data_IF_629322407284
#
_entry.id   IF_629322407284
#
_cell.length_a   1.000
_cell.length_b   1.000
_cell.length_c   1.000
_cell.angle_alpha   90.00
_cell.angle_beta   90.00
_cell.angle_gamma   90.00
#
_symmetry.space_group_name_H-M   'P 1'
#
loop_
_entity.id
_entity.type
_entity.pdbx_description
1 polymer ?
#
# COMPACT_ATOMS: atom_id res chain seq x y z
N UNK A 1 -19.15 6.81 18.49
CA UNK A 1 -17.57 6.62 18.36
C UNK A 1 -17.57 5.62 17.01
N UNK A 2 -15.97 5.36 16.84
CA UNK A 2 -15.24 4.64 16.09
C UNK A 2 -15.51 3.39 15.84
N UNK A 3 -16.08 2.89 14.72
CA UNK A 3 -16.36 1.21 14.63
C UNK A 3 -14.57 1.07 14.18
N UNK A 4 -13.69 0.23 15.33
CA UNK A 4 -12.44 -0.46 14.74
C UNK A 4 -12.73 -1.92 15.29
N UNK A 5 -11.67 -2.63 15.03
CA UNK A 5 -11.26 -4.14 14.61
C UNK A 5 -12.31 -4.53 14.56
N UNK A 6 -12.71 -4.59 13.33
CA UNK A 6 -13.84 -5.34 12.68
C UNK A 6 -14.20 -5.41 11.46
N UNK A 7 -14.74 -6.41 10.53
CA UNK A 7 -14.92 -6.53 9.14
C UNK A 7 -16.16 -6.42 9.32
N UNK A 8 -16.66 -5.53 8.10
CA UNK A 8 -17.94 -4.72 7.98
C UNK A 8 -18.91 -5.68 6.74
N UNK A 9 -19.95 -5.84 6.78
CA UNK A 9 -20.18 -6.27 5.29
C UNK A 9 -21.17 -5.44 4.77
N UNK A 10 -20.98 -4.98 3.41
CA UNK A 10 -21.65 -3.88 2.91
C UNK A 10 -21.48 -2.85 1.72
N UNK A 11 -21.70 -2.51 1.18
CA UNK A 11 -20.63 -1.31 0.09
C UNK A 11 -19.89 -0.13 1.32
N UNK A 12 -18.87 0.22 0.62
CA UNK A 12 -17.85 0.74 1.07
C UNK A 12 -18.21 2.28 1.11
N UNK A 13 -18.80 2.89 0.31
CA UNK A 13 -19.25 4.40 0.36
C UNK A 13 -20.50 4.53 1.27
N UNK A 14 -21.14 3.62 1.55
CA UNK A 14 -22.51 3.26 2.35
C UNK A 14 -22.34 3.05 3.49
N UNK A 15 -21.34 2.18 4.29
CA UNK A 15 -20.54 1.78 5.24
C UNK A 15 -20.09 2.87 5.65
N UNK A 16 -19.10 3.68 5.02
CA UNK A 16 -18.28 4.49 5.57
C UNK A 16 -18.75 6.18 6.42
N UNK A 17 -20.24 6.37 5.63
CA UNK A 17 -21.11 7.57 5.94
C UNK A 17 -21.26 7.72 7.25
N UNK A 18 -20.88 6.36 8.06
CA UNK A 18 -21.18 6.48 9.55
C UNK A 18 -19.99 6.40 10.21
N UNK A 19 -19.09 6.53 9.89
CA UNK A 19 -17.21 7.14 10.10
C UNK A 19 -17.38 8.50 10.91
N UNK A 20 -16.87 8.48 11.45
CA UNK A 20 -16.10 9.95 11.87
C UNK A 20 -15.52 10.90 10.33
N UNK A 21 -15.17 11.94 10.45
CA UNK A 21 -14.31 12.98 9.16
C UNK A 21 -12.91 12.37 10.04
N UNK A 22 -11.61 12.26 9.51
CA UNK A 22 -10.07 12.36 9.93
C UNK A 22 -10.48 11.03 10.91
N UNK A 23 -10.99 10.24 11.09
CA UNK A 23 -10.75 9.37 11.79
C UNK A 23 -10.02 8.23 11.26
N UNK A 24 -9.43 8.05 9.80
CA UNK A 24 -8.39 6.76 9.59
C UNK A 24 -6.95 7.19 8.97
N UNK A 25 -6.09 6.42 9.42
CA UNK A 25 -5.00 7.36 9.66
C UNK A 25 -3.73 6.36 8.34
N UNK A 26 -4.21 5.50 7.76
CA UNK A 26 -4.47 4.68 6.33
C UNK A 26 -5.13 3.87 5.98
N UNK A 27 -5.25 4.62 4.66
CA UNK A 27 -6.34 3.42 3.60
C UNK A 27 -5.30 3.06 2.48
N UNK A 28 -5.55 1.48 2.83
CA UNK A 28 -4.59 0.57 2.01
C UNK A 28 -5.39 -0.53 1.10
N UNK A 29 -5.75 -0.46 -0.11
CA UNK A 29 -6.94 -1.57 -0.42
C UNK A 29 -6.33 -1.41 -2.26
N UNK A 30 -6.91 -2.39 -2.86
CA UNK A 30 -7.03 -3.27 -3.66
C UNK A 30 -7.98 -3.34 -4.12
N UNK A 31 -9.06 -2.43 -4.86
CA UNK A 31 -10.39 -2.54 -5.20
C UNK A 31 -10.43 -3.75 -6.57
N UNK A 32 -11.43 -4.34 -6.85
CA UNK A 32 -11.64 -5.11 -8.22
C UNK A 32 -11.61 -4.15 -9.47
N UNK A 33 -10.81 -4.68 -10.50
CA UNK A 33 -9.90 -4.06 -11.26
C UNK A 33 -11.07 -4.08 -12.75
N UNK A 34 -11.15 -3.61 -13.34
CA UNK A 34 -12.26 -3.37 -14.28
C UNK A 34 -11.97 -4.52 -14.94
N UNK A 35 -13.45 -4.94 -15.57
CA UNK A 35 -13.64 -6.00 -16.19
C UNK A 35 -13.27 -7.49 -15.43
N UNK A 36 -12.79 -7.40 -14.07
CA UNK A 36 -12.27 -8.25 -13.52
C UNK A 36 -13.19 -9.02 -12.73
N UNK A 37 -13.20 -10.28 -11.92
CA UNK A 37 -14.41 -10.90 -11.30
C UNK A 37 -15.70 -10.81 -11.44
N UNK A 38 -16.08 -10.59 -12.92
CA UNK A 38 -17.60 -10.51 -13.33
C UNK A 38 -18.50 -11.20 -12.11
N UNK A 39 -18.19 -12.39 -11.66
CA UNK A 39 -18.93 -13.38 -10.95
C UNK A 39 -19.29 -13.08 -9.85
N UNK A 40 -17.80 -12.21 -8.75
CA UNK A 40 -17.86 -11.86 -8.02
C UNK A 40 -18.60 -10.46 -7.41
N UNK A 41 -18.46 -9.54 -8.07
CA UNK A 41 -18.60 -7.77 -7.93
C UNK A 41 -18.80 -7.19 -9.47
N UNK A 42 -19.61 -8.43 -10.20
CA UNK A 42 -20.52 -7.36 -11.60
C UNK A 42 -19.25 -6.91 -12.51
N UNK A 43 -18.38 -7.13 -12.72
CA UNK A 43 -17.28 -6.14 -13.23
C UNK A 43 -17.98 -5.28 -13.77
N UNK A 44 -16.60 -4.36 -13.21
CA UNK A 44 -17.05 -2.70 -13.78
C UNK A 44 -16.20 -2.62 -14.97
N UNK A 45 -16.73 -1.75 -16.38
CA UNK A 45 -16.65 -1.68 -17.60
C UNK A 45 -15.45 -0.66 -17.12
N UNK A 46 -14.26 -0.80 -18.12
CA UNK A 46 -13.02 0.30 -17.69
C UNK A 46 -13.72 1.90 -18.02
N UNK A 47 -14.84 2.35 -19.14
CA UNK A 47 -15.12 3.41 -19.50
C UNK A 47 -15.94 3.75 -17.62
N UNK A 48 -16.47 3.15 -17.21
CA UNK A 48 -17.74 3.54 -16.42
C UNK A 48 -16.25 3.33 -14.62
N UNK A 49 -15.11 3.17 -15.20
CA UNK A 49 -14.26 2.18 -13.76
C UNK A 49 -14.47 4.10 -12.70
N UNK A 50 -14.20 5.22 -13.43
CA UNK A 50 -13.97 6.67 -12.77
C UNK A 50 -14.97 6.71 -12.14
N UNK A 51 -16.01 6.75 -12.72
CA UNK A 51 -17.56 7.53 -12.14
C UNK A 51 -18.02 6.20 -10.95
N UNK A 52 -17.69 5.00 -11.17
CA UNK A 52 -18.10 4.00 -10.15
C UNK A 52 -17.16 4.61 -8.72
N UNK A 53 -15.88 4.81 -9.21
CA UNK A 53 -14.81 4.70 -8.14
C UNK A 53 -14.70 6.33 -7.51
N UNK A 54 -15.18 7.48 -7.76
CA UNK A 54 -14.98 8.55 -7.37
C UNK A 54 -16.60 8.72 -6.39
N UNK A 55 -17.40 8.32 -6.13
CA UNK A 55 -17.86 8.23 -4.78
C UNK A 55 -17.22 7.80 -3.43
N UNK A 56 -17.12 6.97 -3.66
CA UNK A 56 -15.73 6.08 -2.41
C UNK A 56 -14.68 7.00 -2.04
N UNK A 57 -14.04 7.29 -3.20
CA UNK A 57 -13.21 8.10 -2.97
C UNK A 57 -13.54 9.50 -2.10
N UNK A 58 -14.55 10.31 -2.36
CA UNK A 58 -15.02 11.04 -1.62
C UNK A 58 -15.13 10.98 -0.34
N UNK A 59 -15.88 9.41 0.09
CA UNK A 59 -15.60 9.00 1.45
C UNK A 59 -14.22 8.30 2.14
N UNK A 60 -13.43 8.22 1.31
CA UNK A 60 -12.34 8.10 1.86
C UNK A 60 -11.41 9.51 1.81
N UNK A 61 -11.28 10.40 1.61
CA UNK A 61 -11.15 11.44 1.57
C UNK A 61 -11.62 12.24 2.99
N UNK A 62 -13.16 11.84 3.09
CA UNK A 62 -13.64 12.44 4.38
C UNK A 62 -13.13 12.04 5.39
N UNK A 63 -13.15 10.45 5.51
CA UNK A 63 -12.87 9.91 7.11
C UNK A 63 -11.09 9.61 7.07
N UNK A 64 -10.43 9.65 5.82
CA UNK A 64 -8.64 9.98 6.11
C UNK A 64 -8.09 11.25 7.03
N UNK A 65 -7.48 11.10 8.03
CA UNK A 65 -6.75 11.67 8.60
C UNK A 65 -6.02 12.93 7.86
N UNK A 66 -5.67 13.98 8.24
CA UNK A 66 -5.71 15.24 7.51
C UNK A 66 -3.47 14.81 7.25
N UNK A 67 -2.94 14.25 7.62
CA UNK A 67 -1.76 13.23 8.08
C UNK A 67 -2.02 12.27 7.49
N UNK A 68 -2.78 11.63 7.36
CA UNK A 68 -2.95 10.25 6.51
C UNK A 68 -2.45 10.16 5.49
N UNK A 69 -2.24 9.17 4.87
CA UNK A 69 -2.37 8.34 3.62
C UNK A 69 -3.16 7.67 2.94
N UNK A 70 -3.38 8.01 1.41
CA UNK A 70 -4.18 6.29 0.88
C UNK A 70 -3.43 6.14 0.04
N UNK A 71 -3.24 4.39 -0.23
CA UNK A 71 -2.49 3.83 -1.23
C UNK A 71 -3.50 2.91 -1.44
N UNK A 72 -3.87 3.04 -3.17
CA UNK A 72 -4.37 2.11 -4.11
C UNK A 72 -3.07 1.10 -5.15
N UNK A 73 -3.48 0.45 -4.59
CA UNK A 73 -3.07 -1.11 -5.42
C UNK A 73 -3.65 -1.10 -6.79
N UNK A 74 -3.67 -0.42 -7.89
CA UNK A 74 -4.50 -1.03 -9.06
C UNK A 74 -3.38 -0.76 -10.41
N UNK A 75 -3.83 -1.59 -11.18
CA UNK A 75 -3.76 -1.95 -12.57
C UNK A 75 -4.17 -1.72 -13.95
N UNK A 76 -3.42 -1.03 -15.13
CA UNK A 76 -4.56 -0.82 -16.12
C UNK A 76 -5.09 -2.14 -16.86
N UNK A 77 -6.35 -2.26 -18.01
CA UNK A 77 -6.42 -3.03 -18.56
C UNK A 77 -5.86 -2.77 -19.89
N UNK A 78 -5.93 -3.81 -20.36
CA UNK A 78 -5.92 -4.01 -22.14
C UNK A 78 -7.07 -4.02 -23.01
N UNK A 79 -7.62 -3.20 -23.75
CA UNK A 79 -8.79 -3.84 -24.24
C UNK A 79 -8.91 -3.75 -25.33
N UNK A 80 -9.27 -4.75 -26.61
CA UNK A 80 -9.10 -4.77 -27.95
C UNK A 80 -7.36 -4.68 -28.71
N UNK A 81 -6.89 -4.89 -27.84
CA UNK A 81 -5.17 -4.67 -28.09
C UNK A 81 -4.52 -3.41 -27.73
N UNK A 82 -5.52 -2.37 -26.83
CA UNK A 82 -4.50 -1.72 -26.52
C UNK A 82 -4.99 -0.90 -24.57
N UNK A 83 -4.20 -0.24 -24.36
CA UNK A 83 -4.12 -0.21 -22.79
C UNK A 83 -5.25 0.37 -22.96
N UNK A 84 -6.49 0.75 -21.94
CA UNK A 84 -7.06 1.45 -21.34
C UNK A 84 -6.71 2.37 -20.22
N UNK A 85 -7.14 3.75 -20.31
CA UNK A 85 -6.70 4.84 -20.04
C UNK A 85 -7.53 5.14 -18.24
N UNK A 86 -8.01 4.24 -18.10
CA UNK A 86 -8.81 4.75 -16.99
C UNK A 86 -8.45 4.43 -15.60
N UNK A 87 -6.85 4.52 -15.35
CA UNK A 87 -5.92 4.37 -14.09
C UNK A 87 -5.51 6.03 -14.21
N UNK A 88 -5.20 6.32 -15.58
CA UNK A 88 -4.61 7.63 -15.63
C UNK A 88 -5.93 8.88 -15.54
N UNK A 89 -7.13 8.34 -15.70
CA UNK A 89 -8.27 9.00 -16.21
C UNK A 89 -8.40 9.38 -14.31
N UNK A 90 -8.63 8.36 -14.01
CA UNK A 90 -8.78 7.97 -12.40
C UNK A 90 -7.69 9.14 -11.86
N UNK A 91 -6.34 8.87 -11.48
CA UNK A 91 -5.74 10.29 -10.90
C UNK A 91 -5.83 11.53 -11.37
N UNK A 92 -5.90 11.80 -12.33
CA UNK A 92 -6.42 13.48 -12.75
C UNK A 92 -7.63 13.93 -12.29
N UNK A 93 -8.42 12.82 -12.35
CA UNK A 93 -10.07 12.90 -11.09
C UNK A 93 -9.68 13.35 -10.08
N UNK A 94 -8.70 12.28 -9.33
CA UNK A 94 -8.73 12.31 -7.70
C UNK A 94 -7.79 13.78 -7.62
N UNK A 95 -6.75 14.05 -7.76
CA UNK A 95 -6.62 15.50 -8.45
C UNK A 95 -7.66 16.45 -8.57
N UNK A 96 -8.45 16.49 -9.02
CA UNK A 96 -9.19 17.65 -9.60
C UNK A 96 -10.14 18.24 -7.93
N UNK A 97 -10.32 16.75 -7.26
CA UNK A 97 -11.12 16.47 -6.31
C UNK A 97 -10.42 16.75 -5.31
N UNK A 98 -9.00 16.84 -5.35
CA UNK A 98 -7.79 17.78 -3.84
C UNK A 98 -7.01 17.18 -3.44
N UNK A 99 -7.35 15.99 -4.04
CA UNK A 99 -5.97 14.78 -3.07
C UNK A 99 -4.31 15.18 -4.01
N UNK A 100 -3.55 15.19 -3.19
CA UNK A 100 -2.09 15.16 -3.72
C UNK A 100 -1.81 14.01 -4.32
N UNK A 101 -1.30 13.47 -5.51
CA UNK A 101 -0.52 12.49 -5.76
C UNK A 101 0.46 12.55 -6.07
N UNK A 102 1.06 12.04 -4.71
CA UNK A 102 2.45 12.43 -3.87
C UNK A 102 3.84 11.46 -4.39
N UNK A 103 3.11 10.50 -4.56
CA UNK A 103 4.35 9.31 -4.80
C UNK A 103 3.20 8.09 -5.87
N UNK A 104 4.42 7.12 -6.60
CA UNK A 104 3.78 6.19 -7.23
C UNK A 104 4.77 4.86 -6.86
N UNK A 105 4.20 3.85 -6.22
CA UNK A 105 5.34 2.84 -6.35
C UNK A 105 5.19 1.60 -7.05
N UNK A 106 5.87 0.19 -7.67
CA UNK A 106 5.89 -0.25 -8.29
C UNK A 106 6.09 -1.37 -7.65
N UNK A 107 4.88 -2.37 -7.21
CA UNK A 107 5.16 -4.22 -7.24
C UNK A 107 5.51 -4.67 -8.26
N UNK A 108 6.86 -5.51 -8.34
CA UNK A 108 7.09 -6.11 -8.71
C UNK A 108 6.47 -7.84 -8.64
N UNK A 109 6.39 -8.60 -9.41
CA UNK A 109 5.86 -9.84 -9.05
C UNK A 109 7.14 -11.09 -9.44
N UNK A 110 7.58 -11.56 -8.43
CA UNK A 110 8.85 -12.51 -8.58
C UNK A 110 8.46 -13.45 -9.11
N UNK A 111 7.58 -13.91 -8.88
CA UNK A 111 6.98 -15.59 -9.86
C UNK A 111 5.51 -15.59 -10.54
N UNK A 112 6.10 -14.52 -11.87
CA UNK A 112 4.65 -14.78 -12.92
C UNK A 112 4.84 -15.94 -13.42
N UNK A 113 3.67 -16.40 -14.09
CA UNK A 113 3.98 -17.85 -14.94
C UNK A 113 4.46 -16.80 -16.66
N UNK A 114 5.39 -17.47 -17.41
CA UNK A 114 5.78 -17.12 -18.35
C UNK A 114 4.08 -17.12 -19.05
N UNK A 115 4.60 -16.51 -20.26
CA UNK A 115 3.53 -15.79 -21.02
C UNK A 115 3.42 -14.61 -21.78
N UNK A 116 3.44 -15.03 -23.37
CA UNK A 116 3.33 -14.06 -24.73
C UNK A 116 1.83 -14.02 -25.02
N UNK A 117 1.52 -12.53 -25.85
CA UNK A 117 0.90 -12.31 -26.37
C UNK A 117 1.31 -11.75 -27.75
N UNK A 118 0.24 -12.05 -28.76
CA UNK A 118 0.91 -11.72 -30.12
C UNK A 118 2.02 -10.50 -30.51
N UNK A 119 1.54 -9.25 -29.82
CA UNK A 119 2.39 -8.22 -29.69
C UNK A 119 2.86 -7.61 -28.53
N UNK A 120 2.54 -8.07 -27.59
CA UNK A 120 2.91 -7.27 -25.65
C UNK A 120 3.79 -8.63 -25.36
N UNK A 121 4.23 -8.17 -24.32
CA UNK A 121 4.77 -8.59 -23.21
C UNK A 121 3.83 -8.69 -22.01
N UNK A 122 3.47 -9.75 -20.80
CA UNK A 122 2.96 -10.00 -19.91
C UNK A 122 3.56 -8.84 -18.91
N UNK A 123 2.47 -8.30 -18.39
CA UNK A 123 2.24 -7.27 -17.27
C UNK A 123 2.99 -7.87 -15.89
N UNK A 124 4.64 -7.76 -15.56
CA UNK A 124 4.78 -8.30 -14.40
C UNK A 124 4.87 -7.11 -12.66
N UNK A 125 3.87 -6.37 -13.50
CA UNK A 125 3.84 -5.35 -12.15
C UNK A 125 2.55 -4.80 -12.34
N UNK A 126 2.01 -3.95 -10.66
CA UNK A 126 1.49 -3.41 -10.39
C UNK A 126 1.84 -1.53 -10.13
N UNK A 127 0.51 -0.79 -10.17
CA UNK A 127 0.64 0.28 -9.69
C UNK A 127 0.37 0.52 -8.04
N UNK A 128 0.67 1.02 -7.23
CA UNK A 128 0.39 1.91 -5.79
C UNK A 128 0.57 3.07 -5.52
N UNK A 129 -0.20 3.50 -6.15
CA UNK A 129 -0.58 4.76 -6.64
C UNK A 129 -1.13 5.79 -4.85
N UNK A 130 0.50 6.44 -4.16
CA UNK A 130 0.07 7.91 -2.94
C UNK A 130 -0.46 8.21 -3.37
N UNK A 131 -1.88 8.76 -2.19
CA UNK A 131 -2.59 10.15 -2.39
C UNK A 131 -2.21 10.41 -0.84
N UNK A 132 -2.36 11.77 -0.66
CA UNK A 132 -2.50 12.62 0.40
C UNK A 132 -3.28 13.95 0.12
N UNK A 133 -3.86 14.21 1.57
CA UNK A 133 -4.92 15.32 1.91
C UNK A 133 -3.53 16.58 1.36
N UNK A 134 -2.24 16.85 2.34
CA UNK A 134 -1.50 17.80 2.42
C UNK A 134 -0.29 17.28 2.43
N UNK A 135 0.72 18.82 1.86
CA UNK A 135 1.89 18.13 1.58
C UNK A 135 2.71 17.50 3.01
N UNK A 136 2.56 18.25 4.01
CA UNK A 136 3.11 17.34 5.46
C UNK A 136 2.05 16.33 5.61
N UNK A 137 2.63 15.02 5.70
CA UNK A 137 1.92 13.92 6.03
C UNK A 137 2.99 12.77 6.82
N UNK A 138 2.56 11.67 7.88
CA UNK A 138 3.32 11.22 8.23
C UNK A 138 3.95 9.80 6.99
N UNK A 139 5.18 10.02 8.42
CA UNK A 139 6.11 8.96 6.97
C UNK A 139 7.17 8.69 8.12
N UNK A 140 7.11 7.30 8.04
CA UNK A 140 8.42 6.73 9.00
C UNK A 140 9.34 5.88 8.34
N UNK A 141 9.68 6.54 7.30
CA UNK A 141 11.09 5.72 6.75
C UNK A 141 12.03 4.86 7.14
N UNK A 142 12.32 5.04 7.98
CA UNK A 142 13.42 4.41 9.11
C UNK A 142 12.57 3.10 9.39
N UNK A 143 11.64 3.17 9.51
CA UNK A 143 10.63 1.76 9.65
C UNK A 143 10.77 0.34 8.60
N UNK A 144 11.26 0.86 7.57
CA UNK A 144 11.36 0.17 5.96
C UNK A 144 12.84 0.38 5.60
N UNK A 145 13.65 0.56 6.29
CA UNK A 145 15.23 0.51 6.03
C UNK A 145 15.38 -0.88 5.62
N UNK A 146 16.09 -1.31 4.31
CA UNK A 146 16.74 -2.46 4.25
C UNK A 146 18.40 -2.17 4.40
N UNK A 147 18.87 -3.61 4.48
CA UNK A 147 20.10 -3.91 4.13
C UNK A 147 21.10 -3.26 3.21
N UNK A 148 22.46 -2.61 3.34
CA UNK A 148 22.88 -2.21 1.68
C UNK A 148 23.44 -3.22 1.09
N UNK A 149 22.85 -3.30 -0.15
CA UNK A 149 23.05 -4.46 -1.02
C UNK A 149 24.73 -4.21 -1.69
N UNK A 150 25.70 -5.58 -1.64
CA UNK A 150 26.88 -5.71 -2.02
C UNK A 150 27.12 -4.42 -2.99
N UNK A 151 26.84 -4.17 -4.14
CA UNK A 151 26.88 -3.23 -5.38
C UNK A 151 27.36 -1.84 -4.46
N UNK A 152 26.44 -1.32 -3.32
CA UNK A 152 26.45 -0.08 -2.86
C UNK A 152 27.58 0.02 -1.76
N UNK A 153 27.69 -1.00 -1.03
CA UNK A 153 28.43 -1.63 -0.28
C UNK A 153 30.35 -1.20 -0.50
N UNK A 154 30.02 -2.12 -2.04
CA UNK A 154 31.69 -1.92 -2.83
C UNK A 154 31.73 -0.42 -3.14
N UNK A 155 30.71 0.25 -3.96
CA UNK A 155 30.89 1.47 -4.46
C UNK A 155 31.35 2.51 -3.25
N UNK A 156 30.65 2.49 -2.34
CA UNK A 156 30.55 3.51 -0.88
C UNK A 156 32.23 3.24 -0.07
N UNK A 157 32.78 1.63 -0.37
CA UNK A 157 34.07 1.83 0.17
C UNK A 157 34.94 2.37 -0.70
N UNK A 158 34.72 2.42 -1.81
CA UNK A 158 35.85 2.41 -3.05
C UNK A 158 35.50 4.03 -4.10
N UNK A 159 34.82 4.82 -3.36
CA UNK A 159 34.39 6.01 -3.57
C UNK A 159 34.97 6.77 -4.86
N UNK A 160 35.13 6.65 -5.95
CA UNK A 160 35.97 7.61 -7.14
C UNK A 160 36.25 8.86 -7.00
N UNK A 161 36.75 9.64 -7.71
CA UNK A 161 36.91 11.24 -7.55
C UNK A 161 35.90 12.00 -8.53
N UNK A 162 35.16 11.03 -9.58
CA UNK A 162 33.94 11.71 -9.44
C UNK A 162 32.87 11.68 -8.51
N UNK A 163 32.73 10.63 -7.69
CA UNK A 163 32.26 10.14 -6.33
C UNK A 163 32.19 11.61 -5.10
N UNK A 164 33.34 11.76 -5.21
CA UNK A 164 34.10 13.15 -4.27
C UNK A 164 33.17 14.06 -4.99
N UNK A 165 33.72 14.61 -5.80
CA UNK A 165 33.15 15.50 -6.78
C UNK A 165 31.62 15.80 -6.73
N UNK A 166 31.33 14.71 -7.25
CA UNK A 166 29.21 14.80 -6.83
C UNK A 166 28.91 15.10 -5.35
N UNK A 167 29.47 15.10 -4.58
CA UNK A 167 29.27 14.98 -2.92
C UNK A 167 29.30 16.35 -2.46
N UNK A 168 30.40 17.21 -3.49
CA UNK A 168 30.51 18.65 -2.78
C UNK A 168 29.63 19.55 -4.15
N UNK A 169 29.29 18.81 -5.15
CA UNK A 169 28.33 19.67 -6.25
C UNK A 169 27.28 20.14 -5.38
N UNK A 170 26.84 21.40 -5.37
CA UNK A 170 25.73 22.15 -5.18
C UNK A 170 24.62 22.04 -5.81
N UNK A 171 24.09 21.28 -6.65
CA UNK A 171 23.17 21.54 -7.87
C UNK A 171 22.16 21.23 -7.39
N UNK A 172 21.31 22.22 -7.93
CA UNK A 172 19.62 21.96 -7.16
C UNK A 172 18.82 21.23 -7.50
N UNK A 173 19.43 20.30 -8.00
CA UNK A 173 18.05 19.09 -8.89
C UNK A 173 18.05 17.87 -7.53
N UNK A 174 17.84 18.13 -6.26
CA UNK A 174 17.24 17.69 -5.28
C UNK A 174 17.73 16.41 -5.08
N UNK A 175 18.65 16.16 -5.87
CA UNK A 175 19.70 15.05 -5.55
C UNK A 175 20.95 15.21 -5.06
N UNK A 176 20.87 16.26 -3.77
CA UNK A 176 21.43 16.70 -3.25
C UNK A 176 22.68 14.79 -2.62
N UNK A 177 23.84 14.70 -3.18
CA UNK A 177 23.93 13.45 -2.56
C UNK A 177 25.39 13.86 -2.21
N UNK A 178 24.78 13.81 -0.94
CA UNK A 178 25.99 13.59 0.90
C UNK A 178 26.70 12.01 0.46
N UNK A 179 27.04 11.66 -0.87
CA UNK A 179 27.73 10.32 -0.55
C UNK A 179 28.01 9.90 0.62
N UNK A 180 29.26 10.70 1.17
CA UNK A 180 29.99 10.48 2.29
C UNK A 180 29.06 10.15 3.50
N UNK A 181 28.24 10.63 3.54
CA UNK A 181 26.69 10.52 4.48
C UNK A 181 26.69 8.97 4.84
N UNK A 182 26.26 8.20 3.67
CA UNK A 182 26.29 6.74 3.65
C UNK A 182 27.45 5.55 3.83
N UNK A 183 28.48 6.27 3.59
CA UNK A 183 29.56 5.50 4.21
C UNK A 183 29.57 4.52 5.37
N UNK A 184 29.95 3.57 5.79
CA UNK A 184 29.54 2.74 6.92
C UNK A 184 28.25 2.29 7.38
N UNK A 185 27.03 2.88 6.72
CA UNK A 185 25.78 2.35 7.25
C UNK A 185 25.55 1.13 7.00
N UNK A 186 24.78 0.46 7.98
CA UNK A 186 24.67 -1.13 7.63
C UNK A 186 22.82 -0.98 6.75
N UNK A 187 22.37 0.25 7.06
CA UNK A 187 20.78 -0.31 6.36
C UNK A 187 20.87 1.21 5.35
N UNK A 188 19.57 0.99 4.58
CA UNK A 188 19.64 2.29 3.36
C UNK A 188 17.83 2.61 3.38
N UNK A 189 17.38 3.34 2.86
CA UNK A 189 16.36 3.52 2.06
C UNK A 189 15.82 2.99 0.75
N UNK A 190 15.38 2.14 1.14
CA UNK A 190 14.26 1.13 -0.02
C UNK A 190 14.17 2.34 -1.33
N UNK A 191 14.09 1.71 -2.42
CA UNK A 191 13.21 2.21 -3.72
C UNK A 191 12.02 2.45 -3.44
N UNK A 192 11.41 2.62 -4.34
CA UNK A 192 9.78 2.42 -5.07
C UNK A 192 9.84 1.64 -5.83
N UNK A 193 10.33 0.31 -6.11
CA UNK A 193 9.79 -0.78 -6.47
C UNK A 193 10.52 -1.97 -5.81
N UNK A 194 8.81 -2.38 -5.30
CA UNK A 194 8.71 -3.59 -4.44
C UNK A 194 9.11 -5.03 -5.04
N UNK A 195 9.72 -5.41 -4.93
CA UNK A 195 10.15 -7.14 -5.26
C UNK A 195 9.58 -8.20 -4.53
N UNK A 196 8.09 -8.22 -4.99
CA UNK A 196 7.73 -9.02 -3.75
C UNK A 196 6.76 -10.01 -4.57
N UNK A 197 7.30 -12.06 -4.25
CA UNK A 197 6.48 -12.90 -4.55
C UNK A 197 4.62 -12.54 -4.83
N UNK A 198 3.61 -13.11 -5.50
CA UNK A 198 2.50 -13.04 -5.40
C UNK A 198 2.63 -14.22 -4.69
N UNK A 199 1.03 -14.06 -3.73
CA UNK A 199 0.61 -15.39 -3.00
C UNK A 199 0.52 -16.43 -4.07
N UNK A 200 0.51 -17.86 -3.40
CA UNK A 200 0.38 -18.74 -4.35
C UNK A 200 -0.28 -19.41 -3.26
N UNK A 201 -0.18 -20.10 -2.45
CA UNK A 201 -1.46 -20.78 -1.05
C UNK A 201 -2.72 -21.07 -1.16
N UNK A 202 -3.23 -19.72 -1.46
CA UNK A 202 -4.32 -19.56 -1.00
C UNK A 202 -5.42 -20.09 -2.25
N UNK A 203 -5.53 -21.81 -1.64
CA UNK A 203 -6.37 -22.30 -2.53
C UNK A 203 -8.21 -21.91 -2.43
N UNK A 204 -8.43 -20.58 -2.09
CA UNK A 204 -9.68 -20.24 -2.17
C UNK A 204 -9.67 -18.77 -2.81
N UNK A 205 -8.55 -18.00 -2.94
CA UNK A 205 -8.35 -16.62 -3.24
C UNK A 205 -7.36 -16.46 -4.33
N UNK A 206 -7.79 -16.18 -5.46
CA UNK A 206 -7.24 -15.86 -6.73
C UNK A 206 -6.64 -15.11 -7.07
N UNK A 207 -6.42 -13.90 -6.34
CA UNK A 207 -6.24 -12.72 -6.82
C UNK A 207 -5.60 -11.80 -4.95
N UNK A 208 -5.14 -12.55 -3.94
CA UNK A 208 -4.36 -11.91 -3.31
C UNK A 208 -2.97 -11.07 -2.85
N UNK A 209 -2.63 -10.22 -2.15
CA UNK A 209 -2.17 -9.71 -2.57
C UNK A 209 -0.79 -10.25 -1.41
N UNK A 210 0.47 -10.77 -1.45
CA UNK A 210 1.64 -11.12 0.02
C UNK A 210 1.12 -10.08 1.08
N UNK A 211 1.36 -10.32 1.89
CA UNK A 211 1.14 -10.35 3.69
C UNK A 211 2.13 -8.70 3.63
N UNK A 212 3.56 -9.18 2.77
CA UNK A 212 4.71 -8.21 2.98
C UNK A 212 4.02 -6.70 2.14
N UNK A 213 3.15 -6.92 1.39
CA UNK A 213 2.60 -5.50 0.76
C UNK A 213 2.39 -4.30 1.63
N UNK A 214 1.03 -4.73 2.09
CA UNK A 214 0.17 -4.01 3.46
C UNK A 214 1.68 -3.72 4.53
N UNK A 215 2.30 -4.52 5.47
CA UNK A 215 3.17 -4.22 5.88
C UNK A 215 4.66 -3.71 5.64
N UNK A 216 4.80 -3.35 4.50
CA UNK A 216 5.62 -1.90 3.81
C UNK A 216 4.73 -1.19 4.36
N UNK A 217 3.65 -0.55 3.91
CA UNK A 217 2.97 0.51 3.81
C UNK A 217 2.35 1.11 5.10
N UNK A 218 2.01 -0.55 6.07
CA UNK A 218 1.56 0.14 7.64
C UNK A 218 2.33 0.88 8.31
N UNK A 219 3.86 -0.25 8.13
CA UNK A 219 5.17 0.37 8.94
C UNK A 219 5.56 1.93 8.41
N UNK A 220 5.36 2.14 7.36
CA UNK A 220 5.92 3.53 6.84
C UNK A 220 4.86 4.73 6.90
N UNK A 221 3.64 4.33 7.44
CA UNK A 221 2.59 6.00 7.20
C UNK A 221 1.47 5.66 8.87
N UNK A 222 1.65 4.69 9.56
CA UNK A 222 1.44 4.53 10.60
C UNK A 222 2.05 3.80 11.97
N UNK A 223 1.59 4.35 12.90
CA UNK A 223 2.31 4.37 14.42
C UNK A 223 1.32 3.13 14.81
N UNK A 224 1.89 2.90 16.16
CA UNK A 224 0.78 1.62 16.70
C UNK A 224 -0.38 2.14 17.46
N UNK A 225 -1.51 1.62 17.53
CA UNK A 225 -2.81 1.98 17.63
C UNK A 225 -3.21 2.90 16.24
N UNK A 226 -2.86 3.31 15.77
CA UNK A 226 -3.01 3.78 14.32
C UNK A 226 -4.06 3.02 13.82
N UNK A 227 -5.04 3.53 12.75
CA UNK A 227 -6.42 2.59 12.34
C UNK A 227 -6.39 2.92 10.89
N UNK A 228 -5.88 0.97 10.26
CA UNK A 228 -5.88 1.14 9.04
C UNK A 228 -6.81 0.83 8.37
N UNK A 229 -7.56 1.44 7.41
CA UNK A 229 -8.71 0.82 7.15
C UNK A 229 -8.25 0.03 5.11
N UNK A 230 -8.81 -0.86 5.47
CA UNK A 230 -8.97 -1.86 3.67
C UNK A 230 -10.30 -1.91 3.13
N UNK A 231 -11.08 -0.62 2.29
CA UNK A 231 -12.59 -0.99 1.74
C UNK A 231 -12.85 -1.86 1.06
N UNK A 232 -11.45 -2.44 0.48
CA UNK A 232 -11.83 -4.20 -0.04
C UNK A 232 -11.12 -5.27 0.21
N UNK A 233 -11.49 -5.66 1.41
CA UNK A 233 -10.55 -5.78 2.28
C UNK A 233 -10.24 -7.57 1.93
N UNK A 234 -11.36 -8.32 1.04
CA UNK A 234 -11.35 -9.16 0.28
C UNK A 234 -11.38 -10.32 1.65
N UNK A 235 -9.82 -11.64 1.50
CA UNK A 235 -9.61 -12.25 2.75
C UNK A 235 -8.81 -11.52 3.65
N UNK A 236 -8.95 -10.21 3.95
CA UNK A 236 -8.53 -10.09 5.34
C UNK A 236 -6.72 -9.47 5.51
N UNK A 237 -6.03 -9.70 4.35
CA UNK A 237 -4.51 -9.72 4.45
C UNK A 237 -4.12 -8.38 4.83
N UNK A 238 -4.68 -7.08 5.06
CA UNK A 238 -4.74 -6.10 4.92
C UNK A 238 -4.78 -5.82 6.44
N UNK A 239 -5.86 -6.54 6.89
CA UNK A 239 -6.23 -6.45 8.61
C UNK A 239 -4.81 -7.48 9.33
N UNK A 240 -5.07 -8.70 8.96
CA UNK A 240 -3.80 -9.82 9.30
C UNK A 240 -2.44 -8.70 9.53
N UNK A 241 -2.24 -7.93 8.48
CA UNK A 241 -0.85 -7.12 8.30
C UNK A 241 -1.21 -5.89 9.89
N UNK A 242 -1.88 -5.16 10.03
CA UNK A 242 -2.05 -4.31 11.09
C UNK A 242 -2.34 -4.86 12.17
N UNK A 243 -3.24 -6.35 12.56
CA UNK A 243 -2.88 -6.70 13.79
C UNK A 243 -1.62 -7.01 14.35
N UNK A 244 -0.60 -7.78 13.15
CA UNK A 244 0.51 -8.35 13.54
C UNK A 244 1.36 -7.13 13.93
N UNK A 245 0.73 -5.92 13.46
CA UNK A 245 1.88 -4.63 14.10
C UNK A 245 1.56 -4.13 15.10
N UNK A 246 0.80 -4.43 15.56
CA UNK A 246 -0.18 -3.81 16.97
C UNK A 246 -0.97 -2.40 15.99
N UNK A 247 -1.32 -2.09 15.28
CA UNK A 247 -2.39 -1.36 14.88
C UNK A 247 -3.63 -2.03 14.57
N UNK A 248 -4.69 -0.93 14.88
CA UNK A 248 -6.15 -1.29 14.81
C UNK A 248 -6.69 -1.19 12.92
N UNK A 249 -7.77 -1.77 12.60
CA UNK A 249 -8.29 -2.14 11.22
C UNK A 249 -9.68 -1.84 11.41
N UNK A 250 -10.05 -1.74 10.18
CA UNK A 250 -11.22 -1.58 9.30
C UNK A 250 -11.09 -2.07 8.32
N UNK A 251 -12.49 -3.65 7.94
CA UNK A 251 -11.92 -3.75 6.72
C UNK A 251 -13.74 -3.95 6.61
N UNK A 252 -13.96 -3.89 5.19
CA UNK A 252 -15.39 -3.87 4.36
C UNK A 252 -15.02 -4.59 3.20
N UNK A 253 -16.61 -5.11 2.76
CA UNK A 253 -16.38 -6.10 1.73
C UNK A 253 -17.99 -6.25 1.00
N UNK A 254 -17.96 -6.18 0.21
CA UNK A 254 -19.81 -6.40 -0.40
C UNK A 254 -20.25 -8.36 -0.50
N UNK A 255 -19.03 -8.81 -0.72
CA UNK A 255 -19.14 -10.08 -0.17
C UNK A 255 -19.31 -10.46 1.17
N UNK A 256 -20.42 -11.57 1.47
CA UNK A 256 -20.26 -11.63 2.71
C UNK A 256 -19.00 -13.39 3.34
N UNK A 257 -19.09 -13.68 2.38
CA UNK A 257 -18.08 -15.14 2.05
C UNK A 257 -16.79 -14.61 2.67
N UNK A 258 -16.40 -13.30 1.72
CA UNK A 258 -14.88 -12.95 2.23
C UNK A 258 -15.23 -12.34 3.80
N UNK A 259 -16.40 -11.44 4.10
CA UNK A 259 -16.17 -10.90 5.82
C UNK A 259 -15.93 -12.47 6.65
N UNK A 260 -16.35 -13.76 6.31
CA UNK A 260 -16.55 -14.60 6.96
C UNK A 260 -15.06 -15.01 6.76
N UNK A 261 -14.42 -15.12 5.61
CA UNK A 261 -12.90 -15.84 5.85
C UNK A 261 -12.10 -14.86 6.38
N UNK A 262 -11.63 -13.53 6.12
CA UNK A 262 -11.24 -12.60 6.91
C UNK A 262 -11.26 -12.80 8.16
N UNK A 263 -12.89 -13.10 8.88
CA UNK A 263 -13.02 -12.94 10.55
C UNK A 263 -11.89 -14.03 10.85
N UNK A 264 -12.46 -15.08 10.10
CA UNK A 264 -11.44 -16.81 10.82
C UNK A 264 -10.00 -16.42 10.71
N UNK A 265 -9.43 -15.87 9.42
CA UNK A 265 -8.10 -15.11 9.71
C UNK A 265 -7.47 -14.54 10.76
N UNK A 266 -8.23 -13.68 11.16
CA UNK A 266 -7.97 -12.47 11.91
C UNK A 266 -8.00 -13.86 13.39
N UNK A 267 -8.90 -14.23 13.92
CA UNK A 267 -9.50 -15.17 14.81
C UNK A 267 -7.77 -16.02 15.17
N UNK A 268 -7.19 -16.62 13.46
CA UNK A 268 -6.47 -17.72 13.80
C UNK A 268 -5.15 -17.31 14.04
N UNK A 269 -4.85 -15.61 13.70
CA UNK A 269 -3.77 -14.88 13.97
C UNK A 269 -3.40 -14.52 14.96
N UNK A 270 -4.50 -13.67 15.67
CA UNK A 270 -4.31 -13.38 17.25
C UNK A 270 -4.49 -14.36 18.20
N UNK A 271 -4.40 -15.82 18.27
CA UNK A 271 -4.40 -17.22 18.97
C UNK A 271 -2.64 -17.05 18.91
N UNK A 272 -2.25 -16.86 17.39
CA UNK A 272 -1.23 -16.93 17.35
C UNK A 272 0.29 -16.28 17.71
N UNK A 273 -0.52 -15.11 18.37
CA UNK A 273 0.45 -13.81 18.51
C UNK A 273 0.84 -14.26 19.96
N UNK A 274 2.05 -14.17 20.46
CA UNK A 274 2.68 -14.36 22.08
C UNK A 274 1.48 -13.02 22.75
N UNK A 275 1.23 -13.19 23.79
CA UNK A 275 0.17 -12.57 24.68
C UNK A 275 1.76 -11.66 24.88
N UNK A 276 2.24 -10.70 24.13
CA UNK A 276 3.42 -9.90 24.59
C UNK A 276 2.79 -8.90 25.95
N UNK A 277 3.19 -9.62 26.83
CA UNK A 277 2.81 -9.69 28.18
C UNK A 277 3.59 -7.66 28.34
N UNK A 278 3.31 -6.62 29.06
CA UNK A 278 3.80 -5.61 29.04
C UNK A 278 4.72 -5.59 29.86
N UNK A 279 5.88 -5.51 29.36
CA UNK A 279 7.55 -5.64 30.23
C UNK A 279 7.73 -3.38 30.24
N UNK A 280 7.32 -3.10 30.66
CA UNK A 280 7.67 -1.49 31.07
C UNK A 280 9.01 -1.47 31.42
N UNK A 281 10.10 -1.66 30.53
CA UNK A 281 11.23 -1.28 31.03
C UNK A 281 11.14 0.62 31.02
N UNK A 282 11.04 0.62 32.40
CA UNK A 282 11.77 2.26 32.25
C UNK A 282 13.27 2.12 32.11
N UNK A 283 13.37 3.03 31.00
CA UNK A 283 14.79 3.19 30.68
C UNK A 283 15.57 4.48 31.45
N UNK A 284 15.42 4.04 32.81
CA UNK A 284 16.40 5.48 33.77
C UNK A 284 17.70 5.98 33.20
N UNK A 285 17.39 7.07 32.13
CA UNK A 285 18.66 7.94 31.53
C UNK A 285 19.55 7.91 33.05
N UNK A 286 20.90 7.97 32.81
CA UNK A 286 21.95 8.65 33.56
C UNK A 286 22.72 9.66 33.03
#
# INVERSE_FOLDING_TARGET
>A
MIIENKILHGDCEKVLRNFPDNSIDLIFTSPPYADQRKNTYGGIKPDDYVDWFLPKAAEFYRVLNPKGTFILNIKERVVNGERHTYVIDLIQKLRREGWLWTEEFIWHKKNSYPGKWPNRFRDNWERLLQFNKQRKFNMYQEAVMVPVGDWAKDRLNNLSDTDKIRDESKVGSGFGKNISNWVGRKKVYPNNVLYLATECSNQNHSAAFPIELPTFFIKLFTDVNDIVLDPFIGSGTTAVAAVQLGRRYVGIDTNINYVEISNERLINTQIKLPIIAENHESYDVD
#
